data_IF_085222454087
#
_entry.id   IF_085222454087
#
_cell.length_a   1.000
_cell.length_b   1.000
_cell.length_c   1.000
_cell.angle_alpha   90.00
_cell.angle_beta   90.00
_cell.angle_gamma   90.00
#
_symmetry.space_group_name_H-M   'P 1'
#
loop_
_entity.id
_entity.type
_entity.pdbx_description
1 polymer ?
#
# COMPACT_ATOMS: atom_id res chain seq x y z
N UNK A 1 -2.60 -1.69 21.83
CA UNK A 1 -2.55 -1.09 20.19
C UNK A 1 -2.17 -0.04 21.11
N UNK A 2 -0.61 0.41 20.77
CA UNK A 2 -0.12 1.69 20.65
C UNK A 2 -0.62 3.04 20.26
N UNK A 3 -0.76 3.98 20.89
CA UNK A 3 -1.50 5.33 20.28
C UNK A 3 -0.39 5.67 19.02
N UNK A 4 -0.52 5.80 17.77
CA UNK A 4 0.28 6.64 17.08
C UNK A 4 0.36 8.36 17.30
N UNK A 5 -0.52 8.71 18.02
CA UNK A 5 -0.21 10.13 17.98
C UNK A 5 -1.07 10.26 19.38
N UNK A 6 0.10 11.41 19.66
CA UNK A 6 -0.23 11.88 21.23
C UNK A 6 -1.10 13.54 21.12
N UNK A 7 -1.93 13.91 21.82
CA UNK A 7 -2.75 15.03 21.76
C UNK A 7 -1.76 15.82 22.60
N UNK A 8 -1.31 17.39 22.46
CA UNK A 8 0.04 17.85 23.38
C UNK A 8 -1.63 19.75 23.28
N UNK A 9 -1.41 20.11 24.72
CA UNK A 9 -2.19 20.73 24.89
C UNK A 9 -1.26 22.05 24.56
N UNK A 10 -1.06 23.51 23.97
CA UNK A 10 -0.37 23.94 23.59
C UNK A 10 -0.89 25.57 23.62
N UNK A 11 -0.73 26.85 24.94
CA UNK A 11 -1.24 27.62 25.76
C UNK A 11 -3.03 27.75 25.53
N UNK A 12 -3.38 28.21 24.43
CA UNK A 12 -4.97 28.01 24.49
C UNK A 12 -5.64 26.83 23.13
N UNK A 13 -4.72 26.33 22.56
CA UNK A 13 -5.25 25.48 21.78
C UNK A 13 -4.14 24.29 21.80
N UNK A 14 -4.87 23.37 20.95
CA UNK A 14 -4.33 22.00 21.14
C UNK A 14 -3.77 21.79 19.30
N UNK A 15 -2.76 20.51 20.15
CA UNK A 15 -2.11 20.37 18.72
C UNK A 15 -2.03 18.43 18.59
N UNK A 16 -1.85 17.68 17.75
CA UNK A 16 -1.61 16.15 17.21
C UNK A 16 -0.63 16.01 17.12
N UNK A 17 0.56 15.26 17.78
CA UNK A 17 1.87 15.31 17.39
C UNK A 17 2.15 13.69 17.20
N UNK A 18 2.74 13.49 16.16
CA UNK A 18 3.19 11.81 15.53
C UNK A 18 4.25 11.83 16.45
N UNK A 19 3.79 10.40 17.12
CA UNK A 19 4.57 9.42 18.29
C UNK A 19 6.23 9.06 17.30
N UNK A 20 6.20 8.51 16.08
CA UNK A 20 7.39 8.28 15.54
C UNK A 20 8.20 9.49 14.80
N UNK A 21 7.50 10.49 14.80
CA UNK A 21 8.34 11.73 13.87
C UNK A 21 8.49 12.82 14.89
N UNK A 22 7.68 12.80 15.89
CA UNK A 22 7.63 14.19 17.03
C UNK A 22 7.75 15.13 16.37
N UNK A 23 6.41 15.27 14.98
CA UNK A 23 6.73 16.59 14.56
C UNK A 23 4.93 15.91 14.15
N UNK A 24 4.00 17.99 14.19
CA UNK A 24 2.75 17.58 13.81
C UNK A 24 2.04 16.61 12.99
N UNK A 25 0.97 16.20 13.41
CA UNK A 25 0.66 15.20 12.57
C UNK A 25 -0.06 15.78 11.11
N UNK A 26 0.17 15.13 10.27
CA UNK A 26 -0.47 15.88 8.79
C UNK A 26 -1.68 15.21 8.14
N UNK A 27 -2.74 15.99 7.62
CA UNK A 27 -3.55 15.40 7.23
C UNK A 27 -3.65 16.32 5.73
N UNK A 28 -3.33 15.34 4.29
CA UNK A 28 -3.55 15.79 3.54
C UNK A 28 -2.22 17.19 3.05
N UNK A 29 -1.54 16.84 3.64
CA UNK A 29 -0.26 17.97 3.87
C UNK A 29 -0.64 19.26 4.66
N UNK A 30 -1.09 19.03 5.43
CA UNK A 30 -1.75 20.74 6.54
C UNK A 30 -1.53 19.74 7.78
N UNK A 31 -1.00 20.86 8.67
CA UNK A 31 -0.61 20.47 9.58
C UNK A 31 -1.56 20.50 10.66
N UNK A 32 -1.89 19.75 11.52
CA UNK A 32 -2.89 19.11 12.60
C UNK A 32 -2.89 20.37 13.86
N UNK A 33 -1.49 21.66 13.74
CA UNK A 33 -1.94 22.44 15.27
C UNK A 33 -3.12 23.40 15.04
N UNK A 34 -2.80 24.18 16.25
CA UNK A 34 -3.87 25.04 16.83
C UNK A 34 -5.49 25.31 16.58
N UNK A 35 -5.68 23.63 16.95
CA UNK A 35 -6.85 23.37 16.80
C UNK A 35 -7.87 23.58 18.16
N UNK A 36 -9.40 23.79 18.49
CA UNK A 36 -9.68 23.24 19.87
C UNK A 36 -10.00 21.93 20.50
N UNK A 37 -9.97 21.65 21.83
CA UNK A 37 -9.91 20.63 22.19
C UNK A 37 -10.84 19.85 21.36
N UNK A 38 -12.43 20.01 21.51
CA UNK A 38 -13.60 18.78 21.04
C UNK A 38 -12.80 18.32 19.37
N UNK A 39 -12.15 19.29 18.14
CA UNK A 39 -11.69 19.32 17.07
C UNK A 39 -10.38 18.58 17.43
N UNK A 40 -9.93 18.80 18.06
CA UNK A 40 -8.61 18.12 18.17
C UNK A 40 -8.45 16.23 18.49
N UNK A 41 -9.83 16.16 19.15
CA UNK A 41 -10.60 14.68 19.71
C UNK A 41 -11.16 14.32 18.31
N UNK A 42 -11.89 14.82 17.86
CA UNK A 42 -12.11 14.46 16.19
C UNK A 42 -11.34 14.13 15.55
N UNK A 43 -10.22 15.10 15.13
CA UNK A 43 -9.33 14.52 13.99
C UNK A 43 -8.52 13.89 14.55
N UNK A 44 -8.29 13.03 15.93
CA UNK A 44 -7.59 12.46 16.39
C UNK A 44 -8.29 10.83 15.99
N UNK A 45 -9.40 10.81 15.85
CA UNK A 45 -10.48 9.39 15.57
C UNK A 45 -10.65 9.19 13.88
N UNK A 46 -10.16 10.55 13.70
CA UNK A 46 -10.13 10.49 11.84
C UNK A 46 -9.21 9.96 11.56
N UNK A 47 -7.54 10.30 11.80
CA UNK A 47 -6.40 9.72 12.16
C UNK A 47 -6.31 8.20 12.26
N UNK A 48 -6.72 7.49 13.59
CA UNK A 48 -6.58 6.27 13.81
C UNK A 48 -7.68 5.24 12.97
N UNK A 49 -8.92 6.13 12.54
CA UNK A 49 -9.29 5.43 11.09
C UNK A 49 -8.53 5.62 10.03
N UNK A 50 -8.28 6.12 9.30
CA UNK A 50 -6.87 6.41 8.26
C UNK A 50 -5.89 5.14 8.48
N UNK A 51 -5.33 5.23 9.72
CA UNK A 51 -4.20 4.41 10.03
C UNK A 51 -4.28 3.12 10.08
N UNK A 52 -6.35 2.20 10.28
CA UNK A 52 -6.47 1.19 10.33
C UNK A 52 -6.45 0.59 9.60
N UNK A 53 -7.54 1.43 7.77
CA UNK A 53 -7.33 1.17 6.98
C UNK A 53 -6.09 1.24 6.17
N UNK A 54 -5.40 1.64 6.32
CA UNK A 54 -4.25 1.62 6.16
C UNK A 54 -3.32 0.31 6.22
N UNK A 55 -3.39 0.07 7.22
CA UNK A 55 -2.91 -1.61 8.21
C UNK A 55 -3.65 -2.83 7.58
N UNK A 56 -5.11 -2.41 7.30
CA UNK A 56 -5.66 -3.59 6.34
C UNK A 56 -5.36 -3.60 5.20
N UNK A 57 -5.36 -2.59 4.41
CA UNK A 57 -4.84 -2.56 2.91
C UNK A 57 -3.93 -3.21 2.91
N UNK A 58 -2.22 -2.80 3.56
CA UNK A 58 -1.10 -3.58 3.72
C UNK A 58 -1.27 -5.24 3.84
N UNK A 59 -1.93 -5.08 5.03
CA UNK A 59 -2.30 -6.66 5.11
C UNK A 59 -3.22 -7.44 3.91
N UNK A 60 -4.04 -6.75 3.22
CA UNK A 60 -4.33 -7.68 2.41
C UNK A 60 -3.79 -7.92 1.08
N UNK A 61 -3.25 -7.01 0.67
CA UNK A 61 -2.11 -7.02 -0.20
C UNK A 61 -0.86 -7.87 -0.03
N UNK A 62 -0.23 -7.93 1.26
CA UNK A 62 0.92 -8.81 1.47
C UNK A 62 -0.27 -10.31 0.70
N UNK A 63 -1.15 -10.14 1.50
CA UNK A 63 -1.83 -12.02 1.63
C UNK A 63 -1.91 -12.43 -0.20
N UNK A 64 -2.27 -11.21 -0.84
CA UNK A 64 -2.53 -11.65 -2.17
C UNK A 64 -1.52 -11.61 -2.85
N UNK A 65 -0.16 -10.97 -2.76
CA UNK A 65 0.99 -11.14 -3.09
C UNK A 65 1.38 -12.61 -2.78
N UNK A 66 1.16 -13.28 -1.47
CA UNK A 66 1.64 -14.80 -1.06
C UNK A 66 0.61 -15.55 -2.23
N UNK A 67 -0.31 -15.45 -2.08
CA UNK A 67 -1.20 -15.94 -3.18
C UNK A 67 -0.76 -16.05 -4.70
N UNK A 68 -0.75 -15.33 -5.34
CA UNK A 68 0.25 -14.89 -6.34
C UNK A 68 1.39 -15.80 -6.54
N UNK A 69 2.35 -16.14 -5.73
CA UNK A 69 3.69 -16.64 -5.18
C UNK A 69 3.33 -18.21 -5.43
N UNK A 70 2.36 -18.51 -4.96
CA UNK A 70 1.59 -19.74 -4.73
C UNK A 70 0.91 -20.31 -6.41
N UNK A 71 0.80 -19.50 -7.02
CA UNK A 71 -0.38 -19.85 -8.23
C UNK A 71 0.56 -19.64 -9.15
N UNK A 72 2.05 -18.90 -8.97
CA UNK A 72 2.80 -18.88 -10.46
C UNK A 72 3.18 -20.41 -10.25
N UNK A 73 2.68 -20.65 -12.20
CA UNK A 73 3.14 -21.81 -12.52
C UNK A 73 4.87 -22.46 -12.32
N UNK A 74 5.20 -23.68 -11.66
CA UNK A 74 6.68 -24.26 -11.68
C UNK A 74 7.24 -23.80 -13.58
N UNK A 75 7.70 -23.21 -14.02
CA UNK A 75 8.58 -23.53 -14.91
C UNK A 75 9.26 -24.64 -15.42
N UNK A 76 8.19 -25.59 -15.70
CA UNK A 76 8.20 -27.00 -16.21
C UNK A 76 6.70 -27.11 -17.75
N UNK A 77 6.53 -26.09 -18.22
CA UNK A 77 6.20 -26.01 -18.95
C UNK A 77 7.19 -26.12 -20.48
N UNK A 78 7.28 -27.66 -20.95
CA UNK A 78 8.70 -27.66 -21.97
C UNK A 78 8.15 -27.00 -23.02
N UNK A 79 8.76 -26.29 -23.21
CA UNK A 79 8.79 -25.52 -24.99
C UNK A 79 8.76 -26.46 -25.67
N UNK A 80 7.51 -26.92 -26.26
CA UNK A 80 7.32 -28.07 -27.50
C UNK A 80 7.98 -26.62 -28.58
N UNK A 81 9.40 -27.01 -28.78
CA UNK A 81 10.10 -26.67 -30.16
C UNK A 81 9.26 -27.07 -31.34
N UNK A 82 8.31 -26.39 -32.41
CA UNK A 82 7.76 -26.65 -33.31
C UNK A 82 9.50 -26.39 -34.25
N UNK A 83 9.14 -27.41 -35.25
CA UNK A 83 10.25 -27.30 -36.28
C UNK A 83 9.82 -26.64 -37.55
N UNK A 84 10.51 -25.78 -37.99
CA UNK A 84 10.36 -25.01 -38.89
C UNK A 84 9.50 -26.32 -39.80
N UNK A 85 8.63 -25.88 -40.71
CA UNK A 85 8.65 -26.79 -41.84
C UNK A 85 9.30 -25.93 -43.14
N UNK A 86 10.03 -27.24 -43.50
CA UNK A 86 11.19 -26.79 -44.78
C UNK A 86 10.09 -26.32 -45.82
N UNK A 87 10.72 -25.33 -46.96
CA UNK A 87 9.60 -25.33 -47.66
C UNK A 87 9.85 -26.08 -49.37
N UNK A 88 8.49 -26.21 -49.43
CA UNK A 88 8.34 -27.23 -50.77
C UNK A 88 9.41 -26.63 -51.90
N UNK A 89 10.52 -28.13 -52.10
CA UNK A 89 11.09 -27.50 -53.30
C UNK A 89 10.15 -27.30 -54.08
N UNK A 90 10.33 -26.10 -55.20
CA UNK A 90 9.77 -26.44 -56.32
C UNK A 90 10.01 -27.25 -57.39
N UNK A 91 9.59 -28.40 -57.85
CA UNK A 91 10.22 -29.52 -58.61
C UNK A 91 9.94 -28.86 -60.03
N UNK A 92 11.09 -28.60 -60.62
CA UNK A 92 11.33 -27.84 -62.17
C UNK A 92 11.04 -29.13 -62.55
N UNK A 93 9.96 -29.12 -63.27
CA UNK A 93 10.22 -30.85 -64.39
C UNK A 93 10.15 -29.59 -65.65
N UNK A 94 11.21 -29.87 -66.09
CA UNK A 94 11.79 -30.01 -67.50
C UNK A 94 10.70 -30.78 -69.06
#
# INVERSE_FOLDING_TARGET
>A
MASNYRLEARDTSWAIIDIATDAPARLDGIPLVTMEAAEARHMLRILYGIDRIRTNSKWWAKLAKKRAKMIAPSDDVQAVEFEPLRPFASSNWT
#
